data_IF_857620179391
#
_entry.id   IF_857620179391
#
_cell.length_a   1.000
_cell.length_b   1.000
_cell.length_c   1.000
_cell.angle_alpha   90.00
_cell.angle_beta   90.00
_cell.angle_gamma   90.00
#
_symmetry.space_group_name_H-M   'P 1'
#
loop_
_entity.id
_entity.type
_entity.pdbx_description
1 polymer ?
#
# COMPACT_ATOMS: atom_id res chain seq x y z
N UNK A 1 -20.06 -24.63 -7.55
CA UNK A 1 -19.75 -23.90 -8.72
C UNK A 1 -20.40 -22.28 -9.04
N UNK A 2 -19.76 -21.14 -9.02
CA UNK A 2 -20.14 -19.95 -9.04
C UNK A 2 -19.65 -19.26 -10.09
N UNK A 3 -20.09 -18.34 -11.16
CA UNK A 3 -19.95 -17.44 -12.13
C UNK A 3 -20.51 -15.77 -11.61
N UNK A 4 -19.54 -15.52 -11.70
CA UNK A 4 -19.76 -13.81 -10.99
C UNK A 4 -19.53 -13.28 -11.93
N UNK A 5 -20.96 -12.34 -12.26
CA UNK A 5 -21.43 -11.08 -13.54
C UNK A 5 -20.70 -10.27 -12.65
N UNK A 6 -20.37 -9.33 -13.57
CA UNK A 6 -19.65 -7.61 -12.86
C UNK A 6 -20.70 -6.82 -13.42
N UNK A 7 -21.07 -6.04 -12.55
CA UNK A 7 -22.04 -4.73 -12.65
C UNK A 7 -21.01 -3.64 -11.87
N UNK A 8 -20.64 -2.26 -12.32
CA UNK A 8 -19.86 -1.83 -12.05
C UNK A 8 -20.22 -0.83 -10.95
N UNK A 9 -19.44 -0.17 -9.99
CA UNK A 9 -19.69 1.46 -9.80
C UNK A 9 -18.09 2.01 -9.74
N UNK A 10 -18.48 3.00 -10.74
CA UNK A 10 -16.96 3.48 -10.38
C UNK A 10 -16.69 4.80 -9.67
N UNK A 11 -15.81 4.68 -9.11
CA UNK A 11 -15.08 6.00 -7.46
C UNK A 11 -13.84 5.50 -7.34
N UNK A 12 -12.97 6.62 -7.84
CA UNK A 12 -11.32 6.39 -7.93
C UNK A 12 -10.37 5.46 -8.31
N UNK A 13 -10.30 5.60 -9.43
CA UNK A 13 -9.00 4.98 -9.94
C UNK A 13 -7.54 5.55 -9.64
N UNK A 14 -6.76 4.46 -9.30
CA UNK A 14 -5.97 4.49 -8.74
C UNK A 14 -4.64 4.23 -10.64
N UNK A 15 -4.79 5.49 -10.64
CA UNK A 15 -4.26 5.16 -12.55
C UNK A 15 -2.74 4.14 -12.59
N UNK A 16 -1.82 4.48 -11.70
CA UNK A 16 -0.47 4.02 -11.84
C UNK A 16 -0.60 2.35 -11.02
N UNK A 17 -1.34 1.89 -10.11
CA UNK A 17 -0.84 0.83 -9.72
C UNK A 17 -2.15 -0.21 -10.04
N UNK A 18 -3.20 -0.18 -10.68
CA UNK A 18 -4.23 -0.72 -11.12
C UNK A 18 -4.73 -1.75 -9.74
N UNK A 19 -5.14 -1.34 -8.83
CA UNK A 19 -5.33 -1.71 -7.48
C UNK A 19 -6.47 -1.22 -6.64
N UNK A 20 -7.38 -1.51 -6.32
CA UNK A 20 -8.25 -1.06 -5.67
C UNK A 20 -8.63 -2.31 -4.62
N UNK A 21 -8.92 -1.64 -3.42
CA UNK A 21 -9.67 -2.99 -2.73
C UNK A 21 -10.60 -2.08 -1.62
N UNK A 22 -12.32 -2.75 -1.57
CA UNK A 22 -13.65 -2.29 -0.96
C UNK A 22 -13.72 -3.32 -0.69
N UNK A 23 -14.35 -2.88 0.94
CA UNK A 23 -15.18 -4.18 1.67
C UNK A 23 -16.23 -4.30 0.96
N UNK A 24 -16.93 -5.59 1.04
CA UNK A 24 -18.42 -5.84 1.05
C UNK A 24 -19.47 -6.13 1.83
N UNK A 25 -18.58 -6.56 2.80
CA UNK A 25 -19.16 -7.20 4.16
C UNK A 25 -18.17 -7.31 5.23
N UNK A 26 -18.71 -7.58 6.32
CA UNK A 26 -17.43 -7.40 7.25
C UNK A 26 -16.84 -8.61 7.00
N UNK A 27 -16.58 -9.42 6.80
CA UNK A 27 -16.13 -10.89 6.32
C UNK A 27 -15.43 -10.97 4.99
N UNK A 28 -15.77 -10.01 3.94
CA UNK A 28 -15.52 -9.77 2.70
C UNK A 28 -15.21 -8.71 2.05
N UNK A 29 -14.02 -8.43 0.97
CA UNK A 29 -13.97 -7.42 0.47
C UNK A 29 -13.34 -7.82 -1.02
N UNK A 30 -13.60 -7.28 -2.21
CA UNK A 30 -13.25 -7.22 -3.73
C UNK A 30 -11.86 -6.09 -3.55
N UNK A 31 -10.95 -7.24 -4.54
CA UNK A 31 -9.84 -6.80 -4.64
C UNK A 31 -9.65 -6.24 -6.21
N UNK A 32 -9.52 -5.05 -7.14
CA UNK A 32 -9.64 -5.12 -8.10
C UNK A 32 -7.84 -5.26 -8.45
N UNK A 33 -7.71 -5.90 -9.36
CA UNK A 33 -6.17 -5.64 -10.00
C UNK A 33 -6.02 -5.99 -11.69
N UNK A 34 -5.46 -4.93 -12.03
CA UNK A 34 -5.11 -4.94 -13.99
C UNK A 34 -6.17 -5.65 -14.19
N UNK A 35 -7.89 -5.22 -14.25
CA UNK A 35 -8.55 -5.56 -14.87
C UNK A 35 -9.52 -6.90 -14.01
N UNK A 36 -8.31 -7.57 -13.54
CA UNK A 36 -9.31 -8.71 -12.50
C UNK A 36 -9.87 -8.38 -11.64
N UNK A 37 -10.98 -8.95 -11.10
CA UNK A 37 -11.68 -8.46 -9.70
C UNK A 37 -11.93 -9.90 -8.79
N UNK A 38 -11.11 -9.60 -7.60
CA UNK A 38 -11.01 -10.98 -6.85
C UNK A 38 -11.99 -11.07 -5.74
N UNK A 39 -12.99 -11.72 -5.53
CA UNK A 39 -13.28 -11.80 -3.99
C UNK A 39 -12.96 -12.30 -2.65
N UNK A 40 -12.65 -11.59 -1.82
CA UNK A 40 -11.80 -12.49 -0.31
C UNK A 40 -13.11 -12.31 0.42
N UNK A 41 -12.94 -13.78 1.38
CA UNK A 41 -13.79 -14.30 2.48
C UNK A 41 -12.40 -14.23 3.47
N UNK A 42 -12.60 -13.77 4.57
CA UNK A 42 -11.69 -13.19 5.52
C UNK A 42 -12.39 -12.81 7.02
N UNK A 43 -11.38 -13.53 8.01
CA UNK A 43 -11.96 -13.38 9.34
C UNK A 43 -11.07 -12.23 9.46
N UNK A 44 -11.23 -10.90 9.93
CA UNK A 44 -10.68 -10.25 10.31
C UNK A 44 -10.15 -9.42 11.62
N UNK A 45 -9.21 -10.56 12.55
CA UNK A 45 -8.85 -9.55 13.85
C UNK A 45 -8.02 -8.35 13.67
N UNK A 46 -7.35 -8.27 12.51
CA UNK A 46 -6.34 -7.14 11.97
C UNK A 46 -6.58 -6.04 10.79
N UNK A 47 -7.58 -6.85 10.44
CA UNK A 47 -7.69 -6.05 8.97
C UNK A 47 -7.18 -6.18 7.38
N UNK A 48 -7.58 -6.28 6.57
CA UNK A 48 -7.21 -6.35 5.27
C UNK A 48 -6.05 -5.38 4.63
N UNK A 49 -5.07 -5.64 4.24
CA UNK A 49 -4.11 -5.10 3.93
C UNK A 49 -3.75 -5.50 2.53
N UNK A 50 -3.18 -4.94 1.03
CA UNK A 50 -2.48 -5.67 -0.16
C UNK A 50 -1.19 -4.99 0.25
N UNK A 51 -0.02 -5.38 0.47
CA UNK A 51 1.12 -4.87 0.12
C UNK A 51 2.06 -5.23 -1.82
N UNK A 52 2.11 -4.33 -2.12
CA UNK A 52 3.19 -4.03 -2.77
C UNK A 52 4.32 -3.72 -3.03
N UNK A 53 5.68 -4.87 -3.72
CA UNK A 53 6.96 -3.99 -3.72
C UNK A 53 6.97 -3.30 -4.36
N UNK A 54 7.78 -2.28 -4.44
CA UNK A 54 7.95 -1.01 -5.59
C UNK A 54 9.34 -0.34 -5.65
N UNK A 55 9.67 0.43 -6.24
CA UNK A 55 11.23 0.50 -6.53
C UNK A 55 11.08 2.37 -6.25
N UNK A 56 12.68 2.57 -5.62
CA UNK A 56 12.46 3.85 -5.63
C UNK A 56 12.15 5.02 -5.98
N UNK A 57 11.87 4.64 -7.72
CA UNK A 57 11.38 5.86 -8.24
C UNK A 57 9.81 5.95 -8.39
N UNK A 58 8.81 5.24 -7.60
CA UNK A 58 7.67 4.91 -7.11
C UNK A 58 7.54 5.67 -5.90
N UNK A 59 8.09 6.46 -5.20
CA UNK A 59 7.94 7.20 -3.96
C UNK A 59 7.78 8.62 -4.08
N UNK A 60 6.63 9.09 -3.48
CA UNK A 60 6.48 10.13 -3.34
C UNK A 60 8.03 10.98 -2.98
N UNK A 61 7.86 12.65 -3.38
CA UNK A 61 9.11 13.04 -3.69
C UNK A 61 9.68 13.27 -2.06
N UNK A 62 9.18 13.02 -0.83
CA UNK A 62 9.66 13.51 0.34
C UNK A 62 10.22 12.54 1.00
N UNK A 63 9.16 11.15 0.36
CA UNK A 63 9.81 9.59 1.04
C UNK A 63 11.10 9.79 -0.13
N UNK A 64 10.97 10.00 -1.13
CA UNK A 64 12.39 9.48 -1.94
C UNK A 64 13.44 10.41 -1.56
N UNK A 65 13.42 11.29 -0.44
CA UNK A 65 14.69 12.55 0.41
C UNK A 65 14.56 11.42 1.23
N UNK A 66 14.13 10.98 1.92
CA UNK A 66 14.32 9.91 3.10
C UNK A 66 14.88 8.57 2.67
N UNK A 67 14.49 8.24 1.40
CA UNK A 67 15.19 7.50 1.30
C UNK A 67 16.81 7.28 0.78
N UNK A 68 16.98 8.56 0.37
CA UNK A 68 18.36 9.05 -0.21
C UNK A 68 19.34 9.55 1.30
N UNK A 69 18.61 9.47 2.15
CA UNK A 69 19.27 9.75 3.44
C UNK A 69 19.68 8.47 4.53
N UNK A 70 18.61 7.77 3.65
CA UNK A 70 19.06 6.28 4.37
C UNK A 70 20.01 5.47 3.76
N UNK A 71 20.48 5.77 2.72
CA UNK A 71 21.23 5.26 1.50
C UNK A 71 23.22 4.81 2.69
N UNK A 72 23.27 5.71 3.07
CA UNK A 72 24.29 5.81 3.66
C UNK A 72 24.73 4.78 5.12
N UNK A 73 23.62 4.49 5.70
CA UNK A 73 23.71 4.17 6.81
C UNK A 73 23.13 2.59 6.65
N UNK A 74 22.44 2.22 5.49
CA UNK A 74 21.75 0.44 5.45
C UNK A 74 22.39 -0.08 4.35
N UNK A 75 22.84 -1.50 4.37
CA UNK A 75 23.32 -2.05 3.37
C UNK A 75 22.04 -2.56 2.18
N UNK A 76 20.87 -2.67 2.87
CA UNK A 76 19.96 -2.97 1.57
C UNK A 76 18.47 -2.10 2.60
N UNK A 77 17.63 -1.47 1.82
CA UNK A 77 16.38 -1.15 1.98
C UNK A 77 15.40 -1.97 0.81
N UNK A 78 14.23 -2.67 1.09
CA UNK A 78 13.75 -3.08 0.54
C UNK A 78 12.13 -2.06 0.95
N UNK A 79 11.47 -1.86 -0.24
CA UNK A 79 10.32 -0.82 -0.38
C UNK A 79 9.32 -1.47 -0.50
N UNK A 80 8.20 -1.21 -0.21
CA UNK A 80 6.79 -1.84 -0.24
C UNK A 80 5.56 -0.34 -0.41
N UNK A 81 4.39 -0.69 -1.03
CA UNK A 81 3.28 0.43 -0.79
C UNK A 81 2.33 -0.62 -0.62
N UNK A 82 1.66 -0.39 0.70
CA UNK A 82 0.42 -1.00 1.83
C UNK A 82 -0.90 0.01 1.62
N UNK A 83 -1.99 -1.01 0.67
CA UNK A 83 -2.81 -0.26 0.87
C UNK A 83 -4.19 -1.19 1.81
N UNK A 84 -4.48 -0.34 3.08
CA UNK A 84 -5.26 -0.64 3.96
C UNK A 84 -6.73 -0.83 3.75
N UNK A 85 -7.38 -1.32 3.80
CA UNK A 85 -8.84 -1.50 3.65
C UNK A 85 -9.43 0.14 4.33
N UNK A 86 -9.61 0.79 4.18
CA UNK A 86 -10.43 2.11 5.03
C UNK A 86 -9.53 3.12 5.76
N UNK A 87 -8.02 3.22 5.05
CA UNK A 87 -6.95 4.14 5.29
C UNK A 87 -6.27 4.44 4.04
N UNK A 88 -5.53 5.30 4.20
CA UNK A 88 -4.63 6.11 3.15
C UNK A 88 -3.67 5.14 2.87
N UNK A 89 -2.87 5.32 1.66
CA UNK A 89 -2.00 4.19 1.59
C UNK A 89 -0.66 4.80 2.50
N UNK A 90 0.24 3.75 2.78
CA UNK A 90 1.56 3.82 3.29
C UNK A 90 2.83 3.23 2.67
N UNK A 91 3.84 3.40 3.11
CA UNK A 91 4.94 3.17 2.78
C UNK A 91 5.31 2.63 3.51
N UNK A 92 6.49 1.37 3.13
CA UNK A 92 6.91 0.61 4.07
C UNK A 92 8.52 0.16 4.16
N UNK A 93 9.31 0.84 4.73
CA UNK A 93 10.65 0.87 4.61
C UNK A 93 11.38 -0.43 5.43
N UNK A 94 12.18 -1.43 4.99
CA UNK A 94 12.64 -2.92 5.27
C UNK A 94 14.26 -2.52 5.08
N UNK A 95 15.00 -1.54 5.95
CA UNK A 95 15.65 -1.14 6.21
C UNK A 95 17.03 -2.46 6.81
N UNK A 96 18.14 -2.60 6.41
CA UNK A 96 18.98 -3.64 6.73
C UNK A 96 19.99 -3.51 7.14
N UNK A 97 20.80 -3.49 8.14
CA UNK A 97 22.50 -3.26 8.41
C UNK A 97 22.67 -4.04 9.33
N UNK A 98 23.83 -4.63 8.68
CA UNK A 98 24.48 -6.09 9.40
C UNK A 98 23.87 -7.20 9.70
N UNK A 99 22.54 -7.75 8.84
CA UNK A 99 21.64 -8.64 8.92
C UNK A 99 20.61 -8.32 10.17
N UNK A 100 20.72 -6.80 10.26
CA UNK A 100 19.50 -6.47 11.59
C UNK A 100 18.22 -5.42 10.60
N UNK A 101 17.22 -5.98 11.01
CA UNK A 101 15.97 -5.32 10.03
C UNK A 101 15.67 -4.25 10.99
N UNK A 102 15.36 -3.18 10.50
CA UNK A 102 14.89 -1.74 10.76
C UNK A 102 13.88 -1.63 10.04
N UNK A 103 12.38 -1.71 10.46
CA UNK A 103 11.31 -1.50 9.84
C UNK A 103 10.48 0.07 9.97
N UNK A 104 10.44 1.07 8.81
CA UNK A 104 10.07 2.30 9.24
C UNK A 104 8.85 2.25 8.39
N UNK A 105 7.40 3.15 8.91
CA UNK A 105 6.49 3.24 8.13
C UNK A 105 6.29 4.91 7.86
N UNK A 106 5.32 5.32 6.68
CA UNK A 106 5.37 6.39 6.03
C UNK A 106 3.99 6.41 5.86
N UNK A 107 3.12 7.63 5.69
CA UNK A 107 2.11 7.42 5.10
C UNK A 107 2.58 8.27 3.67
N UNK A 108 1.34 8.10 2.82
CA UNK A 108 1.32 8.70 1.60
C UNK A 108 1.16 10.42 1.69
N UNK A 109 1.13 11.07 2.89
CA UNK A 109 0.81 12.70 2.15
C UNK A 109 1.63 13.28 3.36
N UNK A 110 2.68 14.71 3.20
CA UNK A 110 3.07 15.64 3.95
C UNK A 110 2.50 16.81 2.81
N UNK A 111 1.12 17.49 3.07
CA UNK A 111 0.75 18.66 2.77
C UNK A 111 -0.19 19.59 3.97
N UNK A 112 1.35 20.27 4.55
CA UNK A 112 0.45 21.74 5.59
C UNK A 112 0.34 20.79 7.45
N UNK A 113 1.70 21.27 7.30
CA UNK A 113 1.59 21.76 8.90
C UNK A 113 2.08 22.97 8.96
N UNK A 114 1.36 23.91 8.51
CA UNK A 114 1.53 25.31 9.03
C UNK A 114 0.29 25.60 9.89
N UNK A 115 0.28 25.61 11.11
CA UNK A 115 -0.04 26.49 12.06
C UNK A 115 0.15 25.76 13.71
N UNK A 116 -0.19 27.22 14.37
CA UNK A 116 -0.49 28.69 14.10
C UNK A 116 0.77 29.52 14.63
#
# INVERSE_FOLDING_TARGET
SGLVLLIGTTGKVVEKDHIAVSRNRPDEATLQWRGSSFTLEYALDDGLEVERAITPEELPAHLKATYQELLPTYDRILLEKVFRLGHDPSYEFYAYREGKLTKLEYGEEEEGSQAP
#
